data_IF_223365385655
#
_entry.id   IF_223365385655
#
_cell.length_a   1.000
_cell.length_b   1.000
_cell.length_c   1.000
_cell.angle_alpha   90.00
_cell.angle_beta   90.00
_cell.angle_gamma   90.00
#
_symmetry.space_group_name_H-M   'P 1'
#
loop_
_entity.id
_entity.type
_entity.pdbx_description
1 polymer ?
#
# COMPACT_ATOMS: atom_id res chain seq x y z
N UNK A 1 -4.73 -6.21 -1.14
CA UNK A 1 -3.65 -5.65 -1.86
C UNK A 1 -3.33 -6.43 -2.65
N UNK A 2 -3.20 -7.86 -3.14
CA UNK A 2 -2.72 -8.65 -4.03
C UNK A 2 -3.00 -8.30 -5.27
N UNK A 3 -4.21 -8.28 -5.93
CA UNK A 3 -4.99 -7.61 -6.46
C UNK A 3 -4.74 -6.76 -7.13
N UNK A 4 -4.56 -5.77 -6.93
CA UNK A 4 -3.97 -3.93 -6.97
C UNK A 4 -2.64 -4.26 -7.86
N UNK A 5 -1.79 -4.93 -6.92
CA UNK A 5 -0.22 -5.49 -7.31
C UNK A 5 -0.01 -5.89 -8.92
N UNK A 6 -1.13 -7.29 -8.56
CA UNK A 6 -0.96 -7.94 -9.57
C UNK A 6 -1.74 -7.40 -10.80
N UNK A 7 -2.55 -6.37 -10.71
CA UNK A 7 -2.81 -5.31 -11.85
C UNK A 7 -2.39 -4.88 -12.52
N UNK A 8 -0.95 -4.03 -11.76
CA UNK A 8 -0.16 -3.05 -12.07
C UNK A 8 1.25 -4.05 -13.05
N UNK A 9 1.38 -5.02 -12.22
CA UNK A 9 1.95 -5.93 -12.94
C UNK A 9 1.97 -5.99 -14.20
N UNK A 10 0.45 -6.44 -14.77
CA UNK A 10 -0.14 -7.29 -15.67
C UNK A 10 -0.28 -5.80 -17.04
N UNK A 11 -0.10 -4.50 -16.51
CA UNK A 11 -0.39 -3.38 -17.17
C UNK A 11 0.42 -2.23 -16.83
N UNK A 12 1.63 -2.87 -17.00
CA UNK A 12 2.57 -1.26 -16.60
C UNK A 12 3.02 -0.04 -17.21
N UNK A 13 2.14 -0.03 -18.45
CA UNK A 13 2.27 1.27 -19.20
C UNK A 13 0.63 2.23 -18.80
N UNK A 14 0.12 1.18 -18.36
CA UNK A 14 -1.74 1.85 -18.54
C UNK A 14 -2.57 1.17 -17.26
N UNK A 15 -1.70 0.64 -16.32
CA UNK A 15 -2.43 0.96 -14.40
C UNK A 15 -2.66 1.72 -14.02
N UNK A 16 -2.48 3.17 -14.38
CA UNK A 16 -3.27 4.22 -13.79
C UNK A 16 -4.50 4.14 -13.83
N UNK A 17 -5.18 3.67 -15.05
CA UNK A 17 -6.40 3.85 -16.28
C UNK A 17 -7.02 2.42 -15.45
N UNK A 18 -6.01 1.07 -15.64
CA UNK A 18 -6.91 0.18 -15.37
C UNK A 18 -7.13 -0.53 -14.00
N UNK A 19 -6.02 -0.42 -13.45
CA UNK A 19 -6.14 -0.45 -11.86
C UNK A 19 -7.13 0.51 -11.16
N UNK A 20 -7.09 1.18 -11.41
CA UNK A 20 -8.11 2.75 -10.53
C UNK A 20 -9.26 2.65 -9.96
N UNK A 21 -10.07 0.99 -10.35
CA UNK A 21 -10.90 0.67 -9.13
C UNK A 21 -10.21 -0.15 -7.64
N UNK A 22 -9.24 -0.99 -8.42
CA UNK A 22 -8.27 -2.05 -7.65
C UNK A 22 -7.43 -0.52 -6.48
N UNK A 23 -7.14 0.34 -6.90
CA UNK A 23 -6.76 1.75 -6.50
C UNK A 23 -7.72 2.40 -5.23
N UNK A 24 -8.52 2.40 -5.74
CA UNK A 24 -9.95 3.12 -4.83
C UNK A 24 -9.91 1.97 -3.51
N UNK A 25 -10.24 0.63 -4.20
CA UNK A 25 -10.63 -0.42 -2.88
C UNK A 25 -9.54 -0.35 -2.08
N UNK A 26 -8.01 -0.30 -2.19
CA UNK A 26 -7.01 0.16 -1.53
C UNK A 26 -7.23 1.29 -0.53
N UNK A 27 -7.21 1.82 -1.28
CA UNK A 27 -7.49 3.37 -0.49
C UNK A 27 -8.49 3.64 0.79
N UNK A 28 -9.31 2.92 0.37
CA UNK A 28 -11.01 2.89 1.11
C UNK A 28 -10.55 1.74 2.38
N UNK A 29 -9.76 0.82 2.04
CA UNK A 29 -9.12 -0.45 3.40
C UNK A 29 -8.50 0.43 4.08
N UNK A 30 -7.45 1.46 3.76
CA UNK A 30 -6.14 2.15 4.39
C UNK A 30 -6.96 3.03 5.06
N UNK A 31 -8.30 3.86 4.91
CA UNK A 31 -8.53 4.83 5.43
C UNK A 31 -9.23 4.19 6.57
N UNK A 32 -10.00 3.04 6.66
CA UNK A 32 -11.08 2.59 7.07
C UNK A 32 -10.36 2.05 8.96
N UNK A 33 -9.60 1.60 8.49
CA UNK A 33 -8.61 0.73 9.23
C UNK A 33 -7.68 1.13 10.13
N UNK A 34 -7.83 1.38 11.39
CA UNK A 34 -7.27 2.14 12.16
C UNK A 34 -5.44 1.55 12.68
N UNK A 35 -5.19 0.68 12.66
CA UNK A 35 -3.97 -0.27 12.40
C UNK A 35 -3.32 -0.19 10.61
N UNK A 36 -4.34 0.40 9.67
CA UNK A 36 -3.55 0.55 8.26
C UNK A 36 -2.74 1.95 8.48
N UNK A 37 -4.24 3.09 9.09
CA UNK A 37 -3.71 4.23 9.33
C UNK A 37 -2.58 4.43 10.10
N UNK A 38 -2.54 4.21 11.33
CA UNK A 38 -0.83 4.38 12.05
C UNK A 38 0.11 3.60 11.34
N UNK A 39 0.18 2.88 10.27
CA UNK A 39 1.43 2.61 9.74
C UNK A 39 1.49 3.53 8.95
N UNK A 40 0.63 3.68 8.06
CA UNK A 40 0.49 4.67 6.94
C UNK A 40 1.02 6.27 7.33
N UNK A 41 0.55 6.34 8.99
CA UNK A 41 1.29 7.84 9.16
C UNK A 41 2.88 7.32 9.70
N UNK A 42 3.01 6.67 10.56
CA UNK A 42 4.56 6.51 10.84
C UNK A 42 5.56 6.25 9.70
N UNK A 43 4.98 5.45 8.39
CA UNK A 43 5.72 4.73 7.42
C UNK A 43 5.85 6.26 6.58
N UNK A 44 4.84 6.74 6.67
CA UNK A 44 5.01 8.18 5.71
C UNK A 44 5.82 8.27 4.78
N UNK A 45 6.95 8.33 4.67
CA UNK A 45 8.15 8.75 3.85
C UNK A 45 8.25 7.45 3.10
N UNK A 46 8.59 6.07 3.55
CA UNK A 46 9.17 5.09 2.20
C UNK A 46 7.61 5.19 1.57
N UNK A 47 6.16 5.51 2.11
CA UNK A 47 5.00 5.21 0.94
C UNK A 47 5.11 6.67 0.22
N UNK A 48 5.87 8.08 0.53
CA UNK A 48 5.66 8.97 -0.21
C UNK A 48 7.27 9.19 -1.01
N UNK A 49 8.11 8.14 -1.15
CA UNK A 49 9.15 7.62 -1.92
C UNK A 49 8.61 6.88 -3.41
N UNK A 50 7.53 6.30 -2.78
CA UNK A 50 7.03 4.79 -3.93
C UNK A 50 6.45 5.91 -4.74
N UNK A 51 5.64 7.04 -4.04
CA UNK A 51 4.92 7.54 -5.29
C UNK A 51 5.45 8.66 -6.46
N UNK A 52 6.62 9.62 -5.26
CA UNK A 52 7.90 9.89 -6.36
C UNK A 52 8.38 9.03 -7.36
N UNK A 53 9.27 8.22 -6.70
CA UNK A 53 9.25 7.16 -8.05
C UNK A 53 8.33 6.56 -9.09
N UNK A 54 6.65 6.50 -8.79
CA UNK A 54 5.88 6.30 -9.88
C UNK A 54 5.97 7.27 -10.52
N UNK A 55 5.77 8.67 -10.27
CA UNK A 55 5.58 9.89 -10.70
C UNK A 55 6.61 9.57 -12.06
N UNK A 56 7.83 9.61 -11.63
CA UNK A 56 8.84 9.63 -12.19
C UNK A 56 9.03 8.47 -13.37
N UNK A 57 8.45 7.43 -12.88
CA UNK A 57 8.27 5.78 -13.68
C UNK A 57 7.38 5.34 -14.08
N UNK A 58 6.37 6.09 -14.90
CA UNK A 58 5.22 6.13 -14.88
C UNK A 58 5.07 4.77 -16.05
N UNK A 59 6.18 4.85 -17.14
CA UNK A 59 6.61 3.54 -18.08
C UNK A 59 6.93 2.22 -17.21
N UNK A 60 7.33 2.33 -16.24
CA UNK A 60 8.43 0.85 -15.40
C UNK A 60 8.07 0.98 -13.93
N UNK A 61 6.62 0.66 -13.50
CA UNK A 61 6.15 1.04 -12.07
C UNK A 61 7.01 -0.39 -11.09
N UNK A 62 7.03 -1.16 -11.73
CA UNK A 62 7.91 -2.42 -11.36
C UNK A 62 9.17 -1.92 -10.74
N UNK A 63 10.04 -0.77 -11.25
CA UNK A 63 11.65 -0.94 -10.74
C UNK A 63 11.28 -0.15 -8.64
N UNK A 64 10.09 0.84 -8.74
CA UNK A 64 10.03 1.42 -7.52
C UNK A 64 9.69 0.22 -6.45
N UNK A 65 9.40 -0.74 -6.62
CA UNK A 65 9.12 -2.54 -5.97
C UNK A 65 10.29 -2.38 -4.12
N UNK A 66 11.19 -1.59 -4.88
CA UNK A 66 12.02 -1.43 -3.76
C UNK A 66 11.54 -0.67 -2.52
N UNK A 67 10.89 0.25 -3.15
CA UNK A 67 9.65 1.39 -1.87
C UNK A 67 8.91 0.56 -1.24
N UNK A 68 8.66 -0.29 -2.08
CA UNK A 68 7.33 -1.10 -1.15
C UNK A 68 7.99 -1.56 -0.17
N UNK A 69 9.02 -2.52 -0.69
CA UNK A 69 9.47 -3.67 0.20
C UNK A 69 10.17 -3.04 1.89
N UNK A 70 10.60 -1.63 1.30
CA UNK A 70 11.27 -0.70 2.66
C UNK A 70 10.16 -0.05 3.51
N UNK A 71 8.54 0.42 2.68
CA UNK A 71 7.18 0.58 3.54
C UNK A 71 6.72 -0.63 4.22
N UNK A 72 7.17 -2.35 3.71
CA UNK A 72 6.46 -2.77 4.53
C UNK A 72 7.51 -3.59 5.66
N UNK A 73 8.99 -3.40 5.61
CA UNK A 73 9.86 -3.23 6.79
C UNK A 73 9.84 -2.66 8.00
N UNK A 74 9.23 -1.05 7.34
CA UNK A 74 8.66 -0.02 8.47
C UNK A 74 7.57 -0.63 8.70
N UNK A 75 6.54 -0.92 8.23
CA UNK A 75 5.25 -1.49 9.20
C UNK A 75 5.23 -2.46 10.01
N UNK A 76 6.10 -3.69 10.25
CA UNK A 76 6.60 -4.68 10.73
C UNK A 76 7.40 -4.09 12.22
N UNK A 77 8.07 -3.15 12.05
CA UNK A 77 8.12 -2.21 13.46
C UNK A 77 7.57 -0.80 13.83
N UNK A 78 6.21 -0.87 13.46
CA UNK A 78 5.34 -0.10 13.89
C UNK A 78 4.82 -0.41 15.25
N UNK A 79 4.99 0.34 16.18
CA UNK A 79 4.34 0.21 17.37
C UNK A 79 2.89 0.22 17.54
N UNK A 80 2.11 -1.12 17.80
CA UNK A 80 0.58 -1.16 17.57
C UNK A 80 -0.30 -0.87 18.77
N UNK A 81 0.81 -0.59 19.78
CA UNK A 81 0.30 -0.48 21.44
C UNK A 81 -0.47 0.03 21.34
N UNK A 82 -1.87 0.19 21.55
CA UNK A 82 -3.05 1.16 21.98
C UNK A 82 -3.57 1.21 20.91
N UNK A 83 -3.31 0.86 19.40
CA UNK A 83 -4.56 1.07 18.62
C UNK A 83 -5.78 -0.18 18.63
N UNK A 84 -6.94 0.15 18.42
CA UNK A 84 -8.15 -0.51 18.73
C UNK A 84 -7.90 -1.50 17.39
N UNK A 85 -7.58 -2.64 17.79
CA UNK A 85 -7.83 -3.60 16.96
C UNK A 85 -9.23 -4.09 17.23
N UNK A 86 -9.90 -4.26 16.44
CA UNK A 86 -11.20 -4.83 16.51
C UNK A 86 -10.96 -6.74 16.00
N UNK A 87 -10.64 -6.98 16.86
CA UNK A 87 -10.56 -8.75 16.37
C UNK A 87 -11.46 -8.80 15.02
N UNK A 88 -11.01 -9.34 14.17
CA UNK A 88 -11.95 -10.35 13.19
C UNK A 88 -12.16 -11.19 13.83
N UNK A 89 -13.30 -11.58 13.57
CA UNK A 89 -13.62 -13.10 14.64
C UNK A 89 -13.38 -14.05 13.35
N UNK A 90 -12.25 -15.08 13.95
CA UNK A 90 -11.95 -16.36 13.69
C UNK A 90 -13.11 -17.37 13.25
N UNK A 91 -13.45 -17.77 12.19
CA UNK A 91 -14.46 -18.78 12.10
C UNK A 91 -14.42 -19.70 12.80
N UNK A 92 -14.69 -20.89 13.01
CA UNK A 92 -14.53 -21.63 14.14
C UNK A 92 -14.74 -22.80 13.01
#
# INVERSE_FOLDING_TARGET
MESYGQCVAAHPSTWQQHCQDLKMKVAQCTSSHPVIQKIRTDCSKEFTEFERCLLENQNSPTSCSAHVARFLGCAETVDLAGVAVNPVPQPS
#
